data_IF_885080481096
#
_entry.id   IF_885080481096
#
_cell.length_a   1.000
_cell.length_b   1.000
_cell.length_c   1.000
_cell.angle_alpha   90.00
_cell.angle_beta   90.00
_cell.angle_gamma   90.00
#
_symmetry.space_group_name_H-M   'P 1'
#
loop_
_entity.id
_entity.type
_entity.pdbx_description
1 polymer ?
#
# COMPACT_ATOMS: atom_id res chain seq x y z
N UNK A 1 -3.34 11.68 22.59
CA UNK A 1 -4.17 10.22 21.94
C UNK A 1 -5.41 10.66 21.74
N UNK A 2 -6.33 10.78 23.39
CA UNK A 2 -7.75 11.72 23.16
C UNK A 2 -7.65 12.61 21.52
N UNK A 3 -6.11 13.60 21.65
CA UNK A 3 -6.41 14.67 20.63
C UNK A 3 -6.88 14.37 19.07
N UNK A 4 -6.52 12.76 18.77
CA UNK A 4 -6.78 12.51 17.66
C UNK A 4 -8.29 12.06 17.24
N UNK A 5 -8.98 11.92 18.61
CA UNK A 5 -10.36 11.93 17.80
C UNK A 5 -11.21 13.19 18.37
N UNK A 6 -10.68 13.57 19.18
CA UNK A 6 -11.44 15.28 19.08
C UNK A 6 -11.09 15.89 18.12
N UNK A 7 -9.85 15.80 16.91
CA UNK A 7 -9.97 16.59 16.04
C UNK A 7 -10.23 15.53 14.79
N UNK A 8 -10.63 14.20 14.59
CA UNK A 8 -11.36 13.45 13.90
C UNK A 8 -12.37 12.63 14.65
N UNK A 9 -13.69 13.02 14.60
CA UNK A 9 -14.44 12.40 15.39
C UNK A 9 -15.37 11.87 14.84
N UNK A 10 -15.25 11.71 13.53
CA UNK A 10 -16.13 10.47 12.76
C UNK A 10 -15.37 10.45 11.57
N UNK A 11 -15.79 9.40 10.13
CA UNK A 11 -14.92 9.34 9.10
C UNK A 11 -15.51 10.55 8.26
N UNK A 12 -16.47 11.34 8.99
CA UNK A 12 -16.86 12.76 7.58
C UNK A 12 -15.33 13.59 7.60
N UNK A 13 -15.31 13.76 8.60
CA UNK A 13 -14.40 14.86 9.78
C UNK A 13 -12.96 14.19 8.57
N UNK A 14 -12.64 12.73 8.68
CA UNK A 14 -11.10 12.66 8.45
C UNK A 14 -11.35 12.48 6.72
N UNK A 15 -12.56 11.74 6.32
CA UNK A 15 -12.54 12.37 4.67
C UNK A 15 -12.79 13.57 4.36
N UNK A 16 -12.99 14.94 4.89
CA UNK A 16 -12.37 15.93 4.37
C UNK A 16 -11.39 16.51 4.24
N UNK A 17 -10.27 15.97 5.61
CA UNK A 17 -9.06 16.50 5.54
C UNK A 17 -8.47 15.73 4.57
N UNK A 18 -8.91 14.34 4.15
CA UNK A 18 -8.18 13.52 3.53
C UNK A 18 -8.04 14.33 1.75
N UNK A 19 -9.53 14.68 1.53
CA UNK A 19 -9.99 15.19 0.36
C UNK A 19 -8.65 16.46 -0.21
N UNK A 20 -8.44 17.19 1.27
CA UNK A 20 -7.25 18.69 0.88
C UNK A 20 -6.30 18.17 1.31
N UNK A 21 -6.07 17.13 2.04
CA UNK A 21 -4.27 17.04 2.23
C UNK A 21 -3.62 15.51 1.14
N UNK A 22 -4.88 15.14 0.73
CA UNK A 22 -3.77 13.67 -0.01
C UNK A 22 -3.20 14.40 -1.57
N UNK A 23 -2.17 14.01 -1.84
CA UNK A 23 -1.65 13.57 -2.60
C UNK A 23 -1.81 12.84 -3.36
N UNK A 24 -2.20 12.77 -4.85
CA UNK A 24 -2.03 11.14 -5.19
C UNK A 24 -0.58 10.73 -5.86
N UNK A 25 -0.39 8.98 -5.49
CA UNK A 25 0.78 8.87 -5.60
C UNK A 25 0.55 8.03 -7.33
N UNK A 26 1.30 7.86 -7.77
CA UNK A 26 1.75 7.11 -9.22
C UNK A 26 2.76 5.62 -9.11
N UNK A 27 2.86 5.37 -10.13
CA UNK A 27 3.46 3.88 -10.25
C UNK A 27 5.09 4.53 -10.28
N UNK A 28 5.50 5.63 -10.62
CA UNK A 28 6.92 6.08 -11.42
C UNK A 28 7.44 6.61 -9.32
N UNK A 29 6.13 6.69 -8.60
CA UNK A 29 6.73 6.64 -7.13
C UNK A 29 7.42 6.11 -6.42
N UNK A 30 6.77 4.68 -7.32
CA UNK A 30 7.43 3.18 -6.16
C UNK A 30 7.86 2.44 -7.10
N UNK A 31 8.45 2.68 -8.41
CA UNK A 31 9.40 2.03 -9.46
C UNK A 31 10.14 1.78 -9.00
N UNK A 32 11.50 2.54 -8.69
CA UNK A 32 12.77 2.17 -8.58
C UNK A 32 12.56 1.61 -7.56
N UNK A 33 11.93 1.28 -6.44
CA UNK A 33 11.89 0.54 -5.28
C UNK A 33 11.52 -0.84 -5.88
N UNK A 34 10.36 -1.06 -6.44
CA UNK A 34 9.64 -2.24 -6.86
C UNK A 34 10.79 -2.83 -7.91
N UNK A 35 11.03 -2.34 -9.48
CA UNK A 35 11.86 -2.56 -10.22
C UNK A 35 13.53 -3.17 -8.98
N UNK A 36 13.88 -2.52 -8.58
CA UNK A 36 15.16 -2.86 -7.96
C UNK A 36 15.17 -4.17 -7.09
N UNK A 37 13.70 -4.07 -6.00
CA UNK A 37 13.45 -5.54 -6.03
C UNK A 37 13.62 -6.62 -7.14
N UNK A 38 12.78 -6.68 -7.88
CA UNK A 38 12.54 -7.62 -8.92
C UNK A 38 14.20 -8.10 -9.54
N UNK A 39 14.61 -6.84 -10.06
CA UNK A 39 15.71 -7.32 -10.18
C UNK A 39 16.91 -7.75 -9.70
N UNK A 40 17.12 -7.55 -8.21
CA UNK A 40 17.98 -8.50 -7.24
C UNK A 40 17.79 -9.46 -7.15
N UNK A 41 15.77 -9.75 -7.22
CA UNK A 41 15.81 -11.00 -7.04
C UNK A 41 15.51 -12.10 -8.46
N UNK A 42 16.63 -11.43 -9.37
CA UNK A 42 16.93 -11.75 -10.57
C UNK A 42 15.45 -12.34 -11.62
N UNK A 43 14.21 -11.56 -10.75
CA UNK A 43 12.55 -12.24 -11.35
C UNK A 43 11.96 -13.56 -10.18
N UNK A 44 13.48 -13.67 -9.27
CA UNK A 44 12.08 -14.76 -8.94
C UNK A 44 11.13 -14.23 -7.48
N UNK A 45 10.08 -13.82 -7.78
CA UNK A 45 9.80 -12.92 -6.83
C UNK A 45 8.19 -13.13 -6.40
N UNK A 46 7.78 -14.88 -7.05
CA UNK A 46 6.49 -16.00 -6.81
C UNK A 46 7.37 -16.72 -5.59
N UNK A 47 5.83 -17.68 -5.46
CA UNK A 47 6.48 -18.62 -4.72
C UNK A 47 7.09 -19.97 -5.41
N UNK A 48 8.01 -20.55 -5.08
CA UNK A 48 8.50 -21.46 -6.10
C UNK A 48 7.60 -22.43 -6.76
N UNK A 49 6.69 -23.32 -5.85
CA UNK A 49 5.59 -23.84 -6.71
C UNK A 49 4.61 -23.42 -7.93
N UNK A 50 4.96 -21.91 -7.56
CA UNK A 50 3.93 -21.09 -8.82
C UNK A 50 4.70 -20.87 -10.12
N UNK A 51 6.32 -20.46 -9.70
CA UNK A 51 7.56 -20.44 -11.22
C UNK A 51 7.75 -21.71 -11.33
N UNK A 52 7.85 -22.89 -10.91
CA UNK A 52 8.18 -24.10 -11.33
C UNK A 52 6.53 -24.69 -12.04
N UNK A 53 5.43 -24.47 -11.71
CA UNK A 53 3.96 -24.40 -12.97
C UNK A 53 4.32 -23.62 -14.24
N UNK A 54 5.17 -22.70 -14.20
CA UNK A 54 5.24 -22.36 -15.90
C UNK A 54 4.53 -21.03 -16.14
N UNK A 55 3.34 -21.24 -15.06
CA UNK A 55 1.87 -20.17 -15.55
C UNK A 55 1.93 -19.21 -15.52
N UNK A 56 2.47 -18.62 -14.89
CA UNK A 56 2.42 -16.92 -14.44
C UNK A 56 1.79 -16.39 -15.31
N UNK A 57 0.53 -16.05 -14.59
CA UNK A 57 -1.00 -15.13 -14.91
C UNK A 57 -0.85 -13.40 -14.73
N UNK A 58 -1.28 -12.56 -14.94
CA UNK A 58 -1.71 -11.19 -14.35
C UNK A 58 -2.74 -11.35 -13.45
N UNK A 59 -3.94 -12.08 -13.82
CA UNK A 59 -4.56 -12.38 -12.98
C UNK A 59 -4.48 -12.86 -11.59
N UNK A 60 -3.52 -13.96 -11.26
CA UNK A 60 -3.66 -14.57 -10.50
C UNK A 60 -1.96 -14.35 -9.51
N UNK A 61 -0.90 -13.90 -10.13
CA UNK A 61 0.29 -13.71 -9.64
C UNK A 61 0.47 -13.07 -8.52
N UNK A 62 -0.68 -12.02 -8.03
CA UNK A 62 -0.63 -11.18 -6.79
C UNK A 62 -1.18 -12.08 -5.61
N UNK A 63 -1.57 -13.49 -5.65
CA UNK A 63 -2.15 -14.08 -4.95
C UNK A 63 -0.75 -15.05 -4.71
N UNK A 64 -0.04 -15.45 -5.43
CA UNK A 64 1.32 -16.29 -5.75
C UNK A 64 2.83 -14.74 -5.40
N UNK A 65 2.47 -14.04 -5.27
CA UNK A 65 3.68 -13.28 -4.43
C UNK A 65 4.36 -14.16 -3.40
N UNK A 66 5.17 -14.01 -3.08
CA UNK A 66 6.56 -14.58 -2.62
C UNK A 66 6.34 -13.14 -1.19
N UNK A 67 6.59 -14.40 -0.12
CA UNK A 67 6.33 -13.01 1.24
C UNK A 67 7.51 -12.08 1.08
N UNK A 68 8.80 -12.36 0.58
CA UNK A 68 9.69 -11.42 0.60
C UNK A 68 9.36 -10.53 -0.18
N UNK A 69 8.61 -10.43 -1.55
CA UNK A 69 8.30 -9.65 -2.56
C UNK A 69 6.95 -9.23 -1.43
N UNK A 70 6.05 -9.69 -1.40
CA UNK A 70 4.95 -9.09 -0.42
C UNK A 70 5.45 -7.40 0.41
N UNK A 71 6.47 -7.77 1.29
CA UNK A 71 7.23 -7.42 2.38
C UNK A 71 7.86 -5.98 1.89
N UNK A 72 8.55 -6.62 0.80
CA UNK A 72 9.62 -5.36 -0.39
C UNK A 72 8.29 -4.61 -0.88
N UNK A 73 6.90 -4.63 -1.60
CA UNK A 73 6.65 -4.04 -2.01
C UNK A 73 6.26 -2.88 -1.19
N UNK A 74 4.82 -3.72 -0.03
CA UNK A 74 4.65 -2.55 0.78
C UNK A 74 5.31 -1.52 1.62
N UNK A 75 6.58 -2.27 1.86
CA UNK A 75 7.46 -1.21 2.25
C UNK A 75 7.51 -0.29 1.64
N UNK A 76 8.06 -0.47 -0.06
CA UNK A 76 8.04 0.40 -0.81
C UNK A 76 7.30 1.94 -1.02
N UNK A 77 5.62 0.47 -1.07
CA UNK A 77 4.63 1.92 -1.36
C UNK A 77 4.92 2.71 0.67
N UNK A 78 4.72 2.12 1.16
CA UNK A 78 4.90 2.63 2.57
C UNK A 78 5.77 3.92 2.53
N UNK A 79 6.61 3.83 2.46
CA UNK A 79 7.90 4.82 2.02
C UNK A 79 7.46 6.25 1.09
N UNK A 80 7.04 5.28 -0.06
CA UNK A 80 6.57 6.47 -1.12
C UNK A 80 5.25 7.48 -0.38
N UNK A 81 4.23 6.67 0.07
CA UNK A 81 3.29 7.05 0.69
C UNK A 81 3.94 8.39 1.92
N UNK A 82 4.55 7.79 2.58
CA UNK A 82 5.03 8.43 4.15
C UNK A 82 5.70 10.22 3.29
N UNK A 83 6.44 9.71 2.25
CA UNK A 83 7.53 10.88 1.63
C UNK A 83 6.54 11.84 1.24
N UNK A 84 5.17 11.39 0.40
CA UNK A 84 4.38 12.44 0.17
C UNK A 84 3.38 13.16 0.35
N UNK A 85 3.29 12.21 1.78
CA UNK A 85 1.54 12.45 2.92
C UNK A 85 1.97 11.87 3.82
N UNK A 86 3.12 12.79 4.36
CA UNK A 86 3.51 12.67 5.74
C UNK A 86 2.93 12.64 6.82
N UNK A 87 1.41 13.75 6.65
CA UNK A 87 0.65 13.90 8.17
C UNK A 87 -0.76 13.60 7.81
N UNK A 88 -0.72 12.74 6.72
CA UNK A 88 -2.19 12.03 6.05
C UNK A 88 -1.63 10.49 6.71
N UNK A 89 -0.85 9.72 6.21
CA UNK A 89 -0.55 8.70 7.15
C UNK A 89 -0.31 8.63 8.53
N UNK A 90 0.44 10.07 9.26
CA UNK A 90 0.24 10.03 10.60
C UNK A 90 -0.87 10.14 11.63
N UNK A 91 -1.91 10.87 10.96
CA UNK A 91 -2.69 11.00 11.29
C UNK A 91 -3.57 9.65 11.04
N UNK A 92 -3.42 8.95 9.82
CA UNK A 92 -4.74 7.70 9.51
C UNK A 92 -3.94 6.51 10.79
N UNK A 93 -2.10 6.18 10.93
CA UNK A 93 -1.90 5.51 11.68
C UNK A 93 -2.34 5.79 13.17
N UNK A 94 -2.50 7.28 13.88
CA UNK A 94 -2.83 7.23 15.20
C UNK A 94 -4.14 7.16 15.59
N UNK A 95 -5.04 7.53 14.52
CA UNK A 95 -6.36 6.75 14.61
C UNK A 95 -6.45 5.18 14.55
N UNK A 96 -5.81 4.11 13.90
CA UNK A 96 -5.72 3.03 13.78
C UNK A 96 -5.34 2.80 15.10
N UNK A 97 -3.91 3.28 15.75
CA UNK A 97 -3.46 3.03 17.13
C UNK A 97 -4.41 3.32 17.97
N UNK A 98 -5.09 4.34 18.23
CA UNK A 98 -5.91 4.66 19.40
C UNK A 98 -7.51 4.08 19.05
N UNK A 99 -7.69 3.48 17.93
CA UNK A 99 -9.19 2.73 17.65
C UNK A 99 -8.93 1.27 18.56
N UNK A 100 -7.64 0.64 18.15
CA UNK A 100 -7.32 -0.19 18.85
C UNK A 100 -6.48 -0.26 20.42
N UNK A 101 -6.23 0.68 20.91
CA UNK A 101 -6.04 1.02 22.54
C UNK A 101 -7.13 1.19 23.42
N UNK A 102 -7.78 2.43 23.05
CA UNK A 102 -9.00 2.98 23.92
C UNK A 102 -9.91 2.47 22.93
N UNK A 103 -10.46 1.97 22.37
CA UNK A 103 -11.48 1.53 21.24
C UNK A 103 -12.08 2.74 20.72
N UNK A 104 -12.39 2.60 19.38
CA UNK A 104 -12.83 3.95 18.61
C UNK A 104 -13.30 3.10 17.41
N UNK A 105 -13.43 3.85 16.65
CA UNK A 105 -14.16 3.06 15.20
C UNK A 105 -12.59 3.35 14.14
N UNK A 106 -12.57 2.31 13.81
CA UNK A 106 -11.13 1.82 13.15
C UNK A 106 -11.24 2.36 11.84
N UNK A 107 -13.12 2.34 11.32
CA UNK A 107 -13.11 3.12 9.58
C UNK A 107 -13.04 4.67 9.81
N UNK A 108 -12.87 5.21 10.94
CA UNK A 108 -12.29 6.62 10.42
C UNK A 108 -11.68 6.88 9.55
N UNK A 109 -10.50 5.94 9.29
CA UNK A 109 -9.28 6.45 8.30
C UNK A 109 -9.84 5.42 7.37
N UNK A 110 -10.69 5.02 6.84
CA UNK A 110 -10.91 3.54 6.24
C UNK A 110 -10.77 4.69 4.78
N UNK A 111 -10.81 5.88 4.36
CA UNK A 111 -10.15 6.37 2.68
C UNK A 111 -9.41 5.86 2.79
N UNK A 112 -7.64 6.18 3.54
CA UNK A 112 -6.52 5.98 3.43
C UNK A 112 -6.18 4.61 3.18
N UNK A 113 -7.00 3.72 4.08
CA UNK A 113 -6.77 2.07 3.62
C UNK A 113 -7.42 1.52 2.43
N UNK A 114 -8.78 2.27 2.28
CA UNK A 114 -8.78 1.63 0.64
C UNK A 114 -7.87 2.55 -0.21
N UNK A 115 -7.60 3.71 -0.41
CA UNK A 115 -6.96 3.95 -1.46
C UNK A 115 -5.48 3.34 -1.26
N UNK A 116 -4.92 3.23 0.14
CA UNK A 116 -3.61 2.30 0.62
C UNK A 116 -3.35 1.02 -0.52
N UNK A 117 -4.87 0.48 -0.26
CA UNK A 117 -5.31 -1.60 -1.12
C UNK A 117 -5.08 -0.96 -2.32
N UNK A 118 -5.82 -0.07 -2.61
CA UNK A 118 -6.11 0.16 -4.34
C UNK A 118 -4.76 0.53 -4.99
N UNK A 119 -3.95 1.55 -4.83
CA UNK A 119 -2.70 2.27 -5.09
C UNK A 119 -1.44 0.80 -5.28
N UNK A 120 -1.53 -0.28 -4.03
CA UNK A 120 -1.12 -1.01 -3.83
C UNK A 120 -1.58 -2.71 -4.79
N UNK A 121 -2.71 -2.72 -5.03
CA UNK A 121 -2.86 -3.47 -6.45
C UNK A 121 -2.61 -2.92 -7.71
N UNK A 122 -2.81 -1.86 -7.83
CA UNK A 122 -2.39 -1.05 -9.59
C UNK A 122 -1.15 -1.06 -9.66
N UNK A 123 -0.12 -0.83 -8.58
CA UNK A 123 0.94 -0.73 -8.66
C UNK A 123 1.41 -2.04 -9.02
N UNK A 124 1.01 -2.98 -8.37
CA UNK A 124 1.55 -4.22 -8.61
C UNK A 124 0.88 -4.85 -10.05
N UNK A 125 0.10 -4.18 -10.76
CA UNK A 125 -0.65 -4.34 -12.12
C UNK A 125 0.37 -3.93 -12.91
N UNK A 126 0.62 -2.50 -12.56
CA UNK A 126 2.23 -1.65 -13.19
C UNK A 126 3.46 -2.68 -13.85
N UNK A 127 3.84 -3.35 -12.50
CA UNK A 127 5.28 -3.93 -12.15
C UNK A 127 5.13 -5.49 -13.04
N UNK A 128 3.57 -5.67 -12.82
CA UNK A 128 3.45 -7.20 -13.58
C UNK A 128 3.82 -6.58 -14.99
N UNK A 129 2.89 -5.61 -15.66
CA UNK A 129 3.39 -5.10 -17.19
C UNK A 129 4.42 -4.68 -18.07
N UNK A 130 5.17 -4.43 -16.61
CA UNK A 130 6.64 -3.45 -16.81
C UNK A 130 7.39 -4.70 -17.42
N UNK A 131 7.50 -5.74 -16.24
CA UNK A 131 8.62 -6.69 -15.71
C UNK A 131 8.65 -8.23 -16.43
N UNK A 132 7.01 -8.47 -16.83
CA UNK A 132 6.66 -9.80 -17.20
C UNK A 132 5.47 -9.71 -18.01
N UNK A 133 5.31 -8.84 -18.54
CA UNK A 133 4.44 -8.53 -19.91
C UNK A 133 5.08 -9.09 -21.22
N UNK A 134 5.28 -9.86 -21.87
CA UNK A 134 5.97 -10.55 -23.38
C UNK A 134 5.39 -10.11 -24.48
#
# INVERSE_FOLDING_TARGET
MEEIFEQFKDKDAFDAYWKEHYVPLTYEDVREAYEDFVKSADKHIFLSDYEESGNVSREDFMDNLSQAAQFAFQDGLTEAFYEKNPQVYENAFALFEAAQMEGGDANIAAAFHEEYQRLYHDFLLELFDAQYAE
#
